data_IF_284884382056
#
_entry.id   IF_284884382056
#
_cell.length_a   1.000
_cell.length_b   1.000
_cell.length_c   1.000
_cell.angle_alpha   90.00
_cell.angle_beta   90.00
_cell.angle_gamma   90.00
#
_symmetry.space_group_name_H-M   'P 1'
#
loop_
_entity.id
_entity.type
_entity.pdbx_description
1 polymer ?
#
# COMPACT_ATOMS: atom_id res chain seq x y z
N UNK A 1 13.36 -23.53 -10.08
CA UNK A 1 11.88 -23.18 -9.54
C UNK A 1 11.07 -22.95 -10.89
N UNK A 2 9.56 -23.31 -11.00
CA UNK A 2 9.33 -23.46 -11.79
C UNK A 2 8.47 -21.87 -12.18
N UNK A 3 8.69 -20.93 -13.42
CA UNK A 3 8.49 -19.97 -13.67
C UNK A 3 6.81 -19.23 -13.68
N UNK A 4 6.08 -20.63 -13.68
CA UNK A 4 4.23 -20.66 -13.64
C UNK A 4 4.38 -20.49 -11.98
N UNK A 5 5.00 -20.86 -10.84
CA UNK A 5 4.89 -20.36 -9.40
C UNK A 5 5.00 -19.16 -9.08
N UNK A 6 6.43 -18.77 -9.77
CA UNK A 6 6.74 -17.33 -9.32
C UNK A 6 5.59 -15.99 -9.69
N UNK A 7 5.26 -16.30 -11.33
CA UNK A 7 4.41 -15.64 -11.74
C UNK A 7 2.57 -15.80 -10.70
N UNK A 8 2.43 -17.03 -10.71
CA UNK A 8 0.97 -17.17 -9.99
C UNK A 8 1.17 -15.95 -8.48
N UNK A 9 1.96 -16.70 -7.83
CA UNK A 9 2.29 -16.16 -6.48
C UNK A 9 2.60 -14.40 -6.30
N UNK A 10 3.49 -13.93 -7.75
CA UNK A 10 3.32 -12.32 -7.57
C UNK A 10 1.80 -11.70 -7.82
N UNK A 11 1.52 -12.07 -9.38
CA UNK A 11 0.21 -11.57 -9.80
C UNK A 11 -1.00 -12.22 -8.28
N UNK A 12 -0.78 -12.96 -7.00
CA UNK A 12 -1.49 -13.17 -5.86
C UNK A 12 -1.27 -11.60 -5.24
N UNK A 13 -0.05 -11.42 -5.16
CA UNK A 13 0.38 -10.34 -4.27
C UNK A 13 -0.71 -8.91 -4.88
N UNK A 14 0.14 -9.03 -5.82
CA UNK A 14 -0.65 -7.44 -6.98
C UNK A 14 -1.81 -7.65 -6.48
N UNK A 15 -2.60 -8.58 -6.46
CA UNK A 15 -4.35 -8.54 -6.36
C UNK A 15 -4.78 -8.22 -4.76
N UNK A 16 -3.65 -8.32 -4.30
CA UNK A 16 -4.18 -8.07 -2.26
C UNK A 16 -3.57 -6.73 -1.85
N UNK A 17 -3.31 -5.74 -2.55
CA UNK A 17 -2.38 -4.58 -2.25
C UNK A 17 -3.40 -3.54 -1.18
N UNK A 18 -5.29 -3.68 -1.25
CA UNK A 18 -5.45 -2.91 -0.45
C UNK A 18 -5.14 -2.82 1.18
N UNK A 19 -4.73 -1.76 1.66
CA UNK A 19 -4.00 -1.34 2.80
C UNK A 19 -2.58 -1.73 3.02
N UNK A 20 -1.52 -2.22 1.82
CA UNK A 20 -0.09 -2.32 1.72
C UNK A 20 0.01 -3.50 1.28
N UNK A 21 0.82 -4.07 0.38
CA UNK A 21 1.51 -5.54 -0.04
C UNK A 21 2.42 -5.86 0.81
N UNK A 22 2.74 -4.89 1.68
CA UNK A 22 4.18 -5.66 2.44
C UNK A 22 3.86 -6.69 3.35
N UNK A 23 2.58 -6.49 4.57
CA UNK A 23 2.49 -8.00 5.13
C UNK A 23 2.09 -9.13 4.55
N UNK A 24 1.72 -9.15 3.32
CA UNK A 24 0.88 -10.16 2.31
C UNK A 24 2.60 -10.60 2.00
N UNK A 25 3.56 -9.61 1.34
CA UNK A 25 4.50 -10.33 0.82
C UNK A 25 5.73 -10.95 2.08
N UNK A 26 5.57 -10.57 3.11
CA UNK A 26 6.00 -11.29 3.97
C UNK A 26 5.66 -12.57 4.91
N UNK A 27 4.51 -12.14 4.65
CA UNK A 27 3.11 -13.72 4.96
C UNK A 27 3.77 -14.62 3.31
N UNK A 28 3.88 -14.21 2.54
CA UNK A 28 3.80 -14.89 1.11
C UNK A 28 5.21 -15.45 1.00
N UNK A 29 6.29 -14.96 0.92
CA UNK A 29 7.84 -14.95 0.58
C UNK A 29 8.18 -15.82 1.78
N UNK A 30 8.21 -15.20 3.38
CA UNK A 30 8.93 -16.02 4.23
C UNK A 30 8.06 -16.88 5.25
N UNK A 31 6.63 -16.96 5.39
CA UNK A 31 6.20 -17.74 6.39
C UNK A 31 5.11 -18.82 5.44
N UNK A 32 4.80 -18.73 4.07
CA UNK A 32 3.94 -19.77 3.31
C UNK A 32 4.76 -20.67 2.53
N UNK A 33 5.78 -19.62 1.63
CA UNK A 33 6.61 -20.60 0.50
C UNK A 33 8.00 -20.38 1.15
N UNK A 34 8.70 -19.83 2.38
CA UNK A 34 9.77 -20.11 2.80
C UNK A 34 10.87 -20.24 1.74
N UNK A 35 10.41 -18.86 0.78
CA UNK A 35 11.78 -18.53 -0.32
C UNK A 35 12.50 -17.73 0.19
N UNK A 36 12.22 -16.69 1.57
CA UNK A 36 13.23 -15.79 2.28
C UNK A 36 13.33 -16.34 3.34
N UNK A 37 14.68 -15.93 4.04
CA UNK A 37 14.69 -15.66 5.88
C UNK A 37 13.88 -14.40 6.21
N UNK A 38 13.20 -14.24 7.66
CA UNK A 38 13.24 -12.87 7.57
C UNK A 38 14.37 -11.38 7.44
N UNK A 39 15.19 -11.65 7.79
CA UNK A 39 16.78 -11.19 7.64
C UNK A 39 16.82 -10.97 6.24
N UNK A 40 16.53 -12.29 5.52
CA UNK A 40 17.01 -11.53 4.22
C UNK A 40 15.83 -10.96 3.69
N UNK A 41 13.97 -10.76 3.72
CA UNK A 41 13.05 -9.99 3.18
C UNK A 41 13.58 -8.73 4.11
N UNK A 42 14.19 -8.66 5.05
CA UNK A 42 14.23 -7.27 5.87
C UNK A 42 15.35 -6.51 4.59
N UNK A 43 17.05 -7.40 4.20
CA UNK A 43 17.64 -6.78 3.32
C UNK A 43 17.19 -6.74 1.58
N UNK A 44 16.37 -7.39 1.37
CA UNK A 44 15.48 -7.04 0.34
C UNK A 44 14.82 -5.98 -0.10
N UNK A 45 14.43 -6.38 0.95
CA UNK A 45 13.34 -4.90 1.08
C UNK A 45 13.74 -3.52 1.40
N UNK A 46 15.29 -2.80 2.30
CA UNK A 46 16.10 -1.85 2.35
C UNK A 46 16.90 -1.73 1.03
N UNK A 47 17.16 -2.65 0.23
CA UNK A 47 17.91 -2.54 -0.57
C UNK A 47 16.89 -2.09 -2.35
N UNK A 48 15.55 -2.70 -2.20
CA UNK A 48 14.74 -1.67 -2.72
C UNK A 48 13.73 -0.40 -2.68
N UNK A 49 13.84 0.05 -1.41
CA UNK A 49 13.51 1.30 -0.82
C UNK A 49 14.45 2.36 -1.50
N UNK A 50 15.96 1.76 -1.84
CA UNK A 50 16.50 2.40 -2.80
C UNK A 50 16.57 3.31 -3.90
N UNK A 51 15.76 2.38 -4.42
CA UNK A 51 15.87 1.81 -5.98
C UNK A 51 14.25 3.26 -6.63
N UNK A 52 14.11 3.45 -7.46
CA UNK A 52 13.54 4.26 -8.06
C UNK A 52 12.01 3.11 -8.27
N UNK A 53 10.98 3.86 -7.83
CA UNK A 53 9.76 3.34 -8.25
C UNK A 53 8.90 2.08 -7.44
N UNK A 54 7.76 1.22 -7.45
CA UNK A 54 7.59 0.80 -6.52
C UNK A 54 8.13 -0.48 -5.56
N UNK A 55 8.21 -0.30 -4.59
CA UNK A 55 9.15 -1.14 -3.68
C UNK A 55 8.61 -2.89 -4.48
N UNK A 56 7.17 -3.07 -3.85
CA UNK A 56 7.11 -4.41 -4.04
C UNK A 56 7.55 -5.03 -5.43
N UNK A 57 7.72 -3.98 -6.29
CA UNK A 57 7.83 -4.88 -7.86
C UNK A 57 9.56 -4.77 -7.98
N UNK A 58 10.46 -4.48 -6.85
CA UNK A 58 11.65 -3.66 -7.19
C UNK A 58 11.91 -5.55 -6.12
N UNK A 59 11.22 -5.55 -5.12
CA UNK A 59 11.35 -7.14 -4.15
C UNK A 59 10.99 -8.34 -5.45
N UNK A 60 10.01 -8.31 -6.31
CA UNK A 60 9.74 -9.06 -7.04
C UNK A 60 10.86 -9.31 -8.05
N UNK A 61 11.47 -8.42 -8.70
CA UNK A 61 12.85 -8.62 -9.63
C UNK A 61 13.65 -9.06 -8.80
N UNK A 62 14.31 -8.65 -7.47
CA UNK A 62 15.00 -9.51 -7.03
C UNK A 62 15.09 -10.50 -6.43
N UNK A 63 13.94 -11.19 -5.96
CA UNK A 63 13.43 -12.35 -6.02
C UNK A 63 13.51 -13.32 -6.64
N UNK A 64 12.76 -12.83 -8.14
CA UNK A 64 12.42 -13.86 -9.04
C UNK A 64 13.79 -14.10 -9.76
N UNK A 65 14.68 -12.90 -9.65
CA UNK A 65 16.06 -12.93 -10.33
C UNK A 65 17.31 -14.29 -9.45
N UNK A 66 16.60 -14.31 -8.00
CA UNK A 66 17.45 -15.13 -7.21
C UNK A 66 16.97 -16.74 -7.66
N UNK A 67 15.59 -16.80 -8.11
CA UNK A 67 15.22 -18.19 -8.56
C UNK A 67 15.16 -19.17 -9.82
N UNK A 68 15.38 -17.79 -10.75
CA UNK A 68 15.22 -18.44 -11.68
C UNK A 68 15.85 -17.22 -12.90
N UNK A 69 17.01 -16.74 -12.21
CA UNK A 69 17.52 -15.72 -13.22
C UNK A 69 16.85 -14.87 -13.66
N UNK A 70 17.53 -14.16 -14.38
CA UNK A 70 16.79 -12.87 -15.64
C UNK A 70 15.48 -12.92 -15.97
N UNK A 71 14.95 -14.38 -16.57
CA UNK A 71 13.86 -15.33 -17.01
C UNK A 71 12.82 -14.70 -16.00
N UNK A 72 13.00 -15.31 -14.20
CA UNK A 72 12.40 -15.38 -13.31
C UNK A 72 12.13 -13.90 -13.15
N UNK A 73 13.16 -13.06 -13.08
CA UNK A 73 12.97 -11.15 -12.49
C UNK A 73 11.80 -11.02 -13.76
N UNK A 74 11.73 -10.90 -15.18
CA UNK A 74 10.74 -10.36 -15.80
C UNK A 74 9.51 -11.46 -15.84
N UNK A 75 9.41 -12.87 -15.21
CA UNK A 75 8.64 -13.46 -14.77
C UNK A 75 7.63 -12.92 -13.55
N UNK A 76 8.76 -12.35 -12.33
CA UNK A 76 7.91 -11.91 -11.32
C UNK A 76 7.29 -10.40 -11.83
N UNK A 77 7.97 -9.83 -12.36
CA UNK A 77 6.98 -8.40 -12.76
C UNK A 77 6.07 -8.55 -13.31
N UNK A 78 6.43 -9.38 -14.24
CA UNK A 78 5.37 -9.55 -15.11
C UNK A 78 3.51 -10.08 -14.46
N UNK A 79 3.74 -11.27 -13.54
CA UNK A 79 2.61 -12.06 -12.69
C UNK A 79 2.02 -10.20 -12.11
N UNK A 80 3.42 -9.07 -11.08
CA UNK A 80 2.83 -8.06 -10.72
C UNK A 80 1.77 -7.25 -11.35
N UNK A 81 2.18 -7.25 -12.91
CA UNK A 81 1.34 -6.27 -13.48
C UNK A 81 0.51 -7.38 -14.31
N UNK A 82 0.71 -7.87 -15.45
CA UNK A 82 -0.31 -8.57 -16.03
C UNK A 82 -1.53 -9.56 -15.12
N UNK A 83 -1.21 -10.25 -13.90
CA UNK A 83 -2.42 -10.62 -13.44
C UNK A 83 -3.30 -9.66 -13.17
N UNK A 84 -3.03 -8.40 -12.27
CA UNK A 84 -3.92 -7.69 -11.87
C UNK A 84 -5.17 -6.68 -13.18
N UNK A 85 -3.85 -6.82 -13.95
CA UNK A 85 -4.49 -6.42 -15.83
C UNK A 85 -5.53 -6.99 -15.94
N UNK A 86 -5.29 -8.59 -16.23
CA UNK A 86 -6.34 -9.44 -17.02
C UNK A 86 -7.57 -8.97 -16.02
N UNK A 87 -7.25 -9.32 -14.65
CA UNK A 87 -8.63 -8.82 -13.84
C UNK A 87 -9.44 -7.96 -14.20
N UNK A 88 -8.18 -6.88 -14.21
CA UNK A 88 -8.99 -5.78 -14.37
C UNK A 88 -9.83 -5.56 -15.97
N UNK A 89 -9.31 -5.76 -17.17
CA UNK A 89 -10.16 -6.12 -18.64
C UNK A 89 -11.45 -6.95 -18.47
N UNK A 90 -10.80 -7.96 -17.66
CA UNK A 90 -12.32 -9.15 -17.49
C UNK A 90 -13.46 -8.88 -16.71
N UNK A 91 -13.27 -8.16 -15.88
CA UNK A 91 -14.58 -7.21 -14.94
C UNK A 91 -14.47 -5.81 -15.80
N UNK A 92 -14.06 -5.03 -17.22
CA UNK A 92 -14.47 -4.18 -17.34
C UNK A 92 -15.45 -4.47 -18.70
N UNK A 93 -15.11 -5.61 -19.03
CA UNK A 93 -15.96 -6.78 -20.26
C UNK A 93 -17.29 -7.09 -19.94
N UNK A 94 -17.27 -7.50 -18.45
CA UNK A 94 -18.61 -8.00 -17.76
C UNK A 94 -19.27 -6.83 -17.73
N UNK A 95 -18.82 -5.20 -17.30
CA UNK A 95 -19.32 -4.32 -17.03
C UNK A 95 -19.73 -3.53 -18.29
N UNK A 96 -19.39 -3.61 -19.39
CA UNK A 96 -19.71 -3.36 -20.61
C UNK A 96 -20.91 -3.91 -20.95
N UNK A 97 -21.06 -5.67 -20.35
CA UNK A 97 -22.54 -6.33 -20.77
C UNK A 97 -23.63 -6.25 -20.08
N UNK A 98 -23.16 -6.09 -18.95
CA UNK A 98 -24.32 -6.19 -17.74
C UNK A 98 -24.32 -4.77 -16.87
N UNK A 99 -23.53 -3.78 -16.93
CA UNK A 99 -23.50 -2.40 -16.66
C UNK A 99 -25.05 -1.55 -16.72
N UNK A 100 -25.95 -2.10 -17.53
CA UNK A 100 -27.09 -1.58 -17.58
C UNK A 100 -28.29 -2.01 -17.15
N UNK A 101 -27.76 -3.43 -16.16
CA UNK A 101 -28.84 -4.51 -15.38
C UNK A 101 -28.74 -3.21 -14.51
N UNK A 102 -29.88 -2.87 -13.84
CA UNK A 102 -29.94 -2.07 -12.46
C UNK A 102 -29.42 -2.84 -11.42
N UNK A 103 -30.11 -3.62 -10.96
CA UNK A 103 -29.20 -4.90 -10.15
C UNK A 103 -27.81 -5.33 -9.85
N UNK A 104 -27.17 -4.93 -11.40
CA UNK A 104 -25.21 -4.91 -11.48
C UNK A 104 -24.72 -3.66 -10.77
N UNK A 105 -25.56 -2.61 -11.50
CA UNK A 105 -25.34 -1.17 -10.95
C UNK A 105 -24.72 -1.35 -9.57
N UNK A 106 -26.09 -1.71 -8.59
CA UNK A 106 -26.46 -1.87 -7.36
C UNK A 106 -25.18 -2.42 -6.52
N UNK A 107 -24.65 -3.47 -7.55
CA UNK A 107 -23.86 -4.52 -6.90
C UNK A 107 -22.37 -3.64 -6.69
N UNK A 108 -22.11 -2.76 -7.77
CA UNK A 108 -20.73 -2.11 -8.16
C UNK A 108 -20.77 -1.42 -6.74
N UNK A 109 -21.98 -0.68 -6.70
CA UNK A 109 -21.66 0.58 -5.93
C UNK A 109 -21.88 -0.12 -4.22
N UNK A 110 -22.57 -1.38 -4.04
CA UNK A 110 -22.02 -1.71 -2.78
C UNK A 110 -20.89 -2.65 -2.71
N UNK A 111 -19.71 -2.87 -3.85
CA UNK A 111 -18.72 -3.24 -3.61
C UNK A 111 -17.72 -1.94 -3.47
N UNK A 112 -18.17 -0.91 -3.73
CA UNK A 112 -17.55 0.20 -3.78
C UNK A 112 -17.34 1.58 -2.51
N UNK A 113 -18.83 0.69 -2.20
CA UNK A 113 -18.88 1.21 -0.18
C UNK A 113 -17.85 0.39 0.79
N UNK A 114 -18.07 -0.94 0.45
CA UNK A 114 -17.17 -1.75 0.92
C UNK A 114 -15.89 -1.84 0.94
N UNK A 115 -15.30 -1.24 -0.20
CA UNK A 115 -14.10 -0.97 -0.84
C UNK A 115 -13.56 0.71 0.72
N UNK A 116 -14.48 1.28 0.60
CA UNK A 116 -14.21 2.37 1.16
C UNK A 116 -14.88 2.38 2.56
N UNK A 117 -15.12 1.10 3.44
CA UNK A 117 -15.49 1.14 4.30
C UNK A 117 -14.22 0.59 4.81
N UNK A 118 -13.39 -0.54 3.77
CA UNK A 118 -11.93 -0.95 4.67
C UNK A 118 -11.02 -0.04 4.88
N UNK A 119 -10.90 0.64 3.75
CA UNK A 119 -10.02 1.86 3.94
C UNK A 119 -10.40 2.63 5.11
N UNK A 120 -11.53 3.21 5.63
CA UNK A 120 -11.83 3.91 6.55
C UNK A 120 -11.43 2.71 7.74
N UNK A 121 -12.16 1.99 7.79
CA UNK A 121 -11.62 0.69 9.00
C UNK A 121 -10.21 0.97 8.95
N UNK A 122 -8.77 0.53 8.15
CA UNK A 122 -7.40 0.71 8.30
C UNK A 122 -7.05 1.89 8.68
N UNK A 123 -7.50 3.12 8.27
CA UNK A 123 -7.51 4.87 8.91
C UNK A 123 -7.57 4.43 10.24
N UNK A 124 -8.79 4.60 10.63
CA UNK A 124 -9.01 4.59 11.97
C UNK A 124 -8.25 3.51 13.05
N UNK A 125 -8.53 2.14 12.32
CA UNK A 125 -6.85 0.90 13.05
C UNK A 125 -5.61 2.03 13.59
N UNK A 126 -5.18 2.56 12.54
CA UNK A 126 -3.82 3.27 12.18
C UNK A 126 -3.68 4.34 13.59
N UNK A 127 -5.13 5.26 13.26
CA UNK A 127 -5.25 6.29 14.38
C UNK A 127 -5.33 6.00 15.67
N UNK A 128 -5.84 4.71 16.02
CA UNK A 128 -6.52 4.21 17.39
C UNK A 128 -5.22 3.81 17.60
N UNK A 129 -3.90 2.95 17.23
CA UNK A 129 -2.59 2.68 17.57
C UNK A 129 -1.78 3.60 17.93
N UNK A 130 -2.20 4.97 16.93
CA UNK A 130 -1.02 6.07 17.05
C UNK A 130 -2.14 6.56 18.60
N UNK A 131 -3.30 7.04 18.97
CA UNK A 131 -3.59 7.72 19.79
C UNK A 131 -2.95 7.40 21.22
N UNK A 132 -3.02 5.66 21.45
CA UNK A 132 -2.88 5.01 22.34
C UNK A 132 -1.49 4.96 22.93
N UNK A 133 -0.64 5.78 22.06
CA UNK A 133 0.97 5.71 22.75
C UNK A 133 0.89 7.23 22.70
N UNK A 134 -0.49 7.97 22.49
CA UNK A 134 -0.13 9.38 23.11
C UNK A 134 -0.02 9.81 24.19
N UNK A 135 0.79 10.71 24.65
CA UNK A 135 0.26 11.47 25.86
C UNK A 135 -0.05 12.49 25.77
N UNK A 136 -1.86 12.19 26.29
CA UNK A 136 -2.27 13.70 25.90
C UNK A 136 -1.86 15.00 26.82
N UNK A 137 -0.55 15.08 27.84
CA UNK A 137 -0.24 15.92 28.28
C UNK A 137 0.44 16.76 27.62
N UNK A 138 1.03 16.14 26.33
CA UNK A 138 2.35 17.10 25.72
C UNK A 138 1.37 17.51 24.67
N UNK A 139 2.38 19.00 24.77
CA UNK A 139 1.36 19.68 23.75
C UNK A 139 1.76 19.47 22.06
N UNK A 140 2.97 18.31 22.19
CA UNK A 140 3.27 17.39 20.41
C UNK A 140 2.17 16.66 19.99
N UNK A 141 1.36 16.14 21.04
CA UNK A 141 -0.26 15.58 20.97
C UNK A 141 -0.78 16.21 20.18
N UNK A 142 -1.03 17.54 20.66
CA UNK A 142 -2.01 18.28 20.20
C UNK A 142 -1.69 19.04 19.27
N UNK A 143 -0.26 19.22 19.03
CA UNK A 143 0.01 19.79 17.45
C UNK A 143 -0.32 18.93 16.25
N UNK A 144 0.44 17.42 16.29
CA UNK A 144 -0.21 16.43 15.83
C UNK A 144 -1.55 16.02 15.28
N UNK A 145 -2.05 16.21 16.18
CA UNK A 145 -3.93 16.17 16.05
C UNK A 145 -4.52 17.03 15.00
N UNK A 146 -4.14 18.48 15.48
CA UNK A 146 -3.84 19.87 14.70
C UNK A 146 -3.86 19.98 13.32
N UNK A 147 -2.54 19.01 13.09
CA UNK A 147 -2.05 18.91 11.37
C UNK A 147 -2.63 17.65 11.02
N UNK A 148 -3.21 16.60 11.79
CA UNK A 148 -4.02 15.70 10.99
C UNK A 148 -5.61 16.10 10.19
N UNK A 149 -5.99 16.65 11.17
CA UNK A 149 -6.88 17.89 11.00
C UNK A 149 -7.12 18.73 9.58
N UNK A 150 -6.05 19.26 9.89
CA UNK A 150 -5.83 20.00 8.73
C UNK A 150 -5.16 19.61 7.27
N UNK A 151 -4.66 18.62 7.70
CA UNK A 151 -4.26 17.84 6.24
C UNK A 151 -5.28 16.79 5.54
N UNK A 152 -6.71 16.40 6.90
CA UNK A 152 -7.74 15.91 6.52
C UNK A 152 -8.83 16.79 5.64
N UNK A 153 -9.12 17.81 6.03
CA UNK A 153 -9.64 19.02 5.49
C UNK A 153 -9.53 19.69 4.41
N UNK A 154 -7.90 19.76 4.33
CA UNK A 154 -6.90 20.23 3.02
C UNK A 154 -7.62 18.97 1.60
N UNK A 155 -7.37 17.87 2.12
CA UNK A 155 -6.93 17.11 1.31
C UNK A 155 -8.73 16.31 0.85
N UNK A 156 -9.44 16.46 1.64
CA UNK A 156 -11.02 15.71 1.74
C UNK A 156 -11.84 16.88 1.00
N UNK A 157 -12.22 17.82 1.72
CA UNK A 157 -12.88 19.02 1.30
C UNK A 157 -12.96 20.19 0.24
N UNK A 158 -11.34 20.52 0.82
CA UNK A 158 -10.93 21.70 -0.40
C UNK A 158 -9.97 20.98 -1.23
N UNK A 159 -9.89 19.92 -1.80
CA UNK A 159 -9.45 19.27 -2.79
C UNK A 159 -8.03 19.59 -3.20
N UNK A 160 -7.21 19.66 -2.33
CA UNK A 160 -6.07 20.92 -3.19
C UNK A 160 -5.23 19.61 -3.51
N UNK A 161 -4.80 20.31 -4.61
CA UNK A 161 -3.62 20.12 -4.88
C UNK A 161 -2.59 18.81 -4.12
N UNK A 162 -2.42 18.06 -4.28
CA UNK A 162 -2.00 16.28 -3.43
C UNK A 162 -0.22 17.15 -3.12
N UNK A 163 0.37 17.61 -4.12
CA UNK A 163 1.52 18.43 -3.97
C UNK A 163 1.97 19.74 -3.25
N UNK A 164 0.85 20.43 -3.07
CA UNK A 164 0.77 21.20 -2.42
C UNK A 164 1.21 21.29 -0.75
N UNK A 165 -0.03 20.38 -0.70
CA UNK A 165 -0.32 19.81 0.72
C UNK A 165 0.94 19.15 1.57
N UNK A 166 1.53 18.28 0.21
CA UNK A 166 2.69 17.83 0.87
C UNK A 166 4.07 18.19 1.32
N UNK A 167 4.11 19.48 -0.22
CA UNK A 167 5.05 20.21 -0.03
C UNK A 167 5.06 21.22 1.23
N UNK A 168 4.31 21.57 1.79
CA UNK A 168 3.93 23.08 2.93
C UNK A 168 3.71 21.97 4.70
N UNK A 169 2.65 20.53 4.47
CA UNK A 169 2.65 20.44 6.20
C UNK A 169 3.08 19.54 6.15
N UNK A 170 4.11 18.20 5.12
CA UNK A 170 5.26 17.80 5.82
C UNK A 170 6.74 18.17 6.11
N UNK A 171 7.20 19.30 5.74
CA UNK A 171 8.21 19.82 6.26
C UNK A 171 7.73 20.81 8.16
N UNK A 172 6.72 21.48 7.82
CA UNK A 172 6.00 22.34 8.84
C UNK A 172 5.79 21.11 10.42
N UNK A 173 5.19 20.10 9.93
CA UNK A 173 4.97 18.92 10.79
C UNK A 173 6.22 18.52 11.10
N UNK A 174 7.53 17.51 10.31
CA UNK A 174 8.28 17.44 11.13
C UNK A 174 9.70 18.63 11.65
N UNK A 175 9.13 19.81 11.09
CA UNK A 175 9.67 21.47 11.95
C UNK A 175 9.72 21.43 13.50
N UNK A 176 7.73 21.63 13.38
CA UNK A 176 7.53 21.56 14.77
C UNK A 176 7.28 20.67 15.87
N UNK A 177 7.78 19.27 15.36
CA UNK A 177 7.53 18.08 16.31
C UNK A 177 9.01 17.96 17.20
N UNK A 178 10.46 18.79 15.75
CA UNK A 178 11.86 18.71 16.41
C UNK A 178 12.16 19.48 17.12
N UNK A 179 11.38 21.28 16.73
CA UNK A 179 11.51 22.26 18.13
C UNK A 179 10.82 22.32 19.63
N UNK A 180 9.51 20.89 19.69
CA UNK A 180 8.50 20.88 20.66
C UNK A 180 9.91 19.74 20.98
N UNK A 181 10.74 18.87 20.50
CA UNK A 181 11.78 17.53 21.71
C UNK A 181 12.69 18.36 21.54
N UNK A 182 13.10 19.42 21.09
CA UNK A 182 14.75 19.64 22.15
C UNK A 182 14.25 20.33 23.63
N UNK A 183 13.10 20.54 23.97
CA UNK A 183 12.94 21.32 25.45
C UNK A 183 12.72 19.79 26.44
N UNK A 184 13.65 18.97 26.57
CA UNK A 184 13.58 17.60 27.16
C UNK A 184 14.77 17.52 27.38
#
# INVERSE_FOLDING_TARGET
MPLSTIFLVFSKLALMGFGGVMPFAYRALVEQHKWLTAEEFAQYLATSQMLPGPTICNVALRVGNRYAGTGGALTALAGMVVGPFLVVIALGVVYQRYGEIEVFRHAIRGMAAVAAGLILATAVKMAKAMFAKADWRERRTHLQVALLALAFIGLGLLQWQLALVFCVLAPLGTGATYLVGEKK
#
